data_IF_570078298393
#
_entry.id   IF_570078298393
#
_cell.length_a   1.000
_cell.length_b   1.000
_cell.length_c   1.000
_cell.angle_alpha   90.00
_cell.angle_beta   90.00
_cell.angle_gamma   90.00
#
_symmetry.space_group_name_H-M   'P 1'
#
loop_
_entity.id
_entity.type
_entity.pdbx_description
1 polymer ?
#
# COMPACT_ATOMS: atom_id res chain seq x y z
N UNK A 1 6.92 9.86 3.77
CA UNK A 1 5.46 9.38 3.19
C UNK A 1 4.93 9.91 2.04
N UNK A 2 5.08 9.71 1.23
CA UNK A 2 4.07 10.31 -0.45
C UNK A 2 2.54 10.36 -0.40
N UNK A 3 2.18 11.14 -0.90
CA UNK A 3 0.81 11.43 -0.53
C UNK A 3 0.05 9.86 -0.99
N UNK A 4 0.23 9.45 -2.32
CA UNK A 4 0.00 8.21 -3.10
C UNK A 4 0.21 6.88 -1.60
N UNK A 5 1.08 6.85 -1.40
CA UNK A 5 1.33 5.98 0.01
C UNK A 5 0.39 6.32 1.06
N UNK A 6 0.03 7.43 1.59
CA UNK A 6 -0.97 7.71 2.54
C UNK A 6 -2.41 7.00 2.36
N UNK A 7 -2.85 7.56 0.94
CA UNK A 7 -3.65 7.45 0.91
C UNK A 7 -4.15 5.61 0.20
N UNK A 8 -3.28 5.23 -0.41
CA UNK A 8 -3.45 3.86 -0.47
C UNK A 8 -3.39 2.82 0.87
N UNK A 9 -2.22 3.26 1.96
CA UNK A 9 -2.74 2.97 3.38
C UNK A 9 -3.87 3.41 4.27
N UNK A 10 -4.63 4.40 4.10
CA UNK A 10 -6.10 4.57 4.18
C UNK A 10 -7.02 3.18 4.12
N UNK A 11 -7.17 3.67 2.73
CA UNK A 11 -8.03 2.30 1.75
C UNK A 11 -7.81 1.28 2.55
N UNK A 12 -6.35 0.72 2.52
CA UNK A 12 -6.34 -0.83 2.98
C UNK A 12 -6.76 -0.74 4.56
N UNK A 13 -6.34 0.03 5.04
CA UNK A 13 -7.22 -0.18 7.00
C UNK A 13 -8.54 -0.08 6.93
N UNK A 14 -8.92 0.79 6.04
CA UNK A 14 -10.22 1.15 5.83
C UNK A 14 -11.07 -0.16 5.43
N UNK A 15 -10.68 -0.91 4.63
CA UNK A 15 -11.37 -1.98 4.53
C UNK A 15 -10.68 -3.21 5.02
N UNK A 16 -10.07 -2.89 6.08
CA UNK A 16 -9.68 -4.23 6.72
C UNK A 16 -8.62 -5.06 5.86
N UNK A 17 -7.94 -5.22 4.58
CA UNK A 17 -7.37 -5.94 3.97
C UNK A 17 -5.85 -6.81 4.91
N UNK A 18 -5.55 -8.26 4.73
CA UNK A 18 -5.12 -8.77 5.70
C UNK A 18 -3.31 -8.44 4.76
N UNK A 19 -2.72 -7.98 5.32
CA UNK A 19 -1.04 -7.49 5.20
C UNK A 19 -0.42 -8.78 4.59
N UNK A 20 -0.73 -9.82 5.52
CA UNK A 20 0.18 -11.07 5.49
C UNK A 20 -0.16 -11.79 4.15
N UNK A 21 -1.58 -11.89 3.74
CA UNK A 21 -2.22 -11.73 2.23
C UNK A 21 -2.08 -11.02 1.36
N UNK A 22 -1.69 -9.55 1.49
CA UNK A 22 -1.04 -8.96 0.27
C UNK A 22 0.36 -9.40 0.14
N UNK A 23 0.90 -9.62 1.04
CA UNK A 23 2.84 -9.76 0.83
C UNK A 23 2.73 -11.35 0.15
N UNK A 24 1.94 -11.90 0.34
CA UNK A 24 2.06 -13.83 -0.10
C UNK A 24 1.58 -13.56 -2.24
N UNK A 25 0.62 -12.32 -1.85
CA UNK A 25 -0.36 -12.23 -3.29
C UNK A 25 0.64 -11.46 -4.44
N UNK A 26 1.12 -10.29 -3.64
CA UNK A 26 1.87 -9.24 -4.48
C UNK A 26 3.70 -9.55 -4.34
N UNK A 27 4.04 -10.05 -3.88
CA UNK A 27 5.66 -10.62 -3.75
C UNK A 27 6.32 -9.42 -2.68
N UNK A 28 5.61 -8.59 -2.35
CA UNK A 28 6.05 -7.25 -1.87
C UNK A 28 6.36 -7.52 0.02
N UNK A 29 7.30 -7.71 0.47
CA UNK A 29 8.21 -8.14 1.67
C UNK A 29 6.74 -7.53 2.74
N UNK A 30 5.90 -8.63 3.88
CA UNK A 30 5.31 -7.98 5.15
C UNK A 30 5.73 -6.68 5.38
N UNK A 31 7.07 -6.69 5.90
CA UNK A 31 7.45 -5.26 6.84
C UNK A 31 7.72 -4.34 6.01
N UNK A 32 7.74 -4.37 4.43
CA UNK A 32 7.67 -2.88 3.73
C UNK A 32 6.26 -2.53 3.41
N UNK A 33 4.95 -3.58 3.41
CA UNK A 33 3.90 -3.23 3.84
C UNK A 33 3.21 -2.61 4.89
N UNK A 34 3.83 -3.36 5.87
CA UNK A 34 2.99 -2.80 7.47
C UNK A 34 3.81 -1.66 7.40
N UNK A 35 5.38 -1.34 7.25
CA UNK A 35 5.90 0.29 7.42
C UNK A 35 5.64 1.29 6.59
N UNK A 36 4.59 1.10 5.66
CA UNK A 36 4.34 1.96 4.31
C UNK A 36 2.49 1.81 4.66
N UNK A 37 1.96 0.77 4.98
CA UNK A 37 -0.03 1.30 4.28
C UNK A 37 -0.30 1.19 6.23
N UNK A 38 0.42 0.15 7.19
CA UNK A 38 -0.17 0.33 8.40
C UNK A 38 0.42 1.12 9.87
N UNK A 39 1.58 1.37 9.79
CA UNK A 39 2.31 1.96 10.76
C UNK A 39 2.49 3.57 10.71
N UNK A 40 2.10 3.87 11.17
CA UNK A 40 2.04 5.84 10.45
C UNK A 40 3.10 6.62 11.58
N UNK A 41 3.85 6.29 12.19
CA UNK A 41 4.78 6.26 13.19
C UNK A 41 5.89 5.81 11.96
N UNK A 42 5.85 5.12 11.18
CA UNK A 42 7.23 4.98 9.99
C UNK A 42 7.19 5.88 8.83
N UNK A 43 7.65 6.77 8.70
CA UNK A 43 7.82 7.70 6.74
C UNK A 43 8.34 6.85 6.30
N UNK A 44 7.83 5.83 5.29
CA UNK A 44 8.04 5.06 4.85
C UNK A 44 7.10 4.89 3.27
N UNK A 45 7.68 5.58 2.61
CA UNK A 45 6.83 5.36 1.17
C UNK A 45 7.24 3.96 0.48
N UNK A 46 5.70 3.55 -0.39
CA UNK A 46 5.99 2.74 -1.09
C UNK A 46 6.78 2.84 -2.01
N UNK A 47 7.88 1.79 -2.80
CA UNK A 47 8.20 1.91 -3.92
C UNK A 47 7.53 2.05 -4.93
N UNK A 48 7.91 2.44 -6.65
CA UNK A 48 6.89 2.51 -7.71
C UNK A 48 6.14 1.00 -7.70
N UNK A 49 7.55 0.09 -7.93
CA UNK A 49 6.59 -1.04 -8.11
C UNK A 49 6.05 -1.91 -7.42
N UNK A 50 6.23 -1.60 -6.24
CA UNK A 50 5.65 -2.43 -4.81
C UNK A 50 4.35 -1.58 -5.03
N UNK A 51 3.96 0.07 -5.32
CA UNK A 51 2.70 0.57 -5.13
C UNK A 51 1.80 -0.09 -6.09
N UNK A 52 2.22 -0.42 -7.56
CA UNK A 52 1.74 -1.27 -8.92
C UNK A 52 1.04 -1.98 -8.65
N UNK A 53 2.04 -3.18 -7.78
CA UNK A 53 1.58 -4.47 -7.54
C UNK A 53 0.67 -4.70 -6.57
N UNK A 54 0.76 -3.98 -5.49
CA UNK A 54 -0.78 -3.62 -4.43
C UNK A 54 -2.14 -3.30 -5.42
N UNK A 55 -1.36 -2.14 -6.31
CA UNK A 55 -3.04 -1.77 -6.97
C UNK A 55 -3.50 -2.91 -8.01
N UNK A 56 -2.83 -3.48 -8.66
CA UNK A 56 -2.40 -4.46 -9.75
C UNK A 56 -3.65 -5.37 -9.14
N UNK A 57 -3.15 -5.99 -7.27
CA UNK A 57 -3.68 -6.89 -6.86
C UNK A 57 -5.35 -7.06 -6.46
N UNK A 58 -5.10 -5.78 -6.14
CA UNK A 58 -6.62 -5.25 -5.69
C UNK A 58 -7.77 -4.76 -6.49
N UNK A 59 -7.17 -4.53 -7.75
CA UNK A 59 -8.27 -4.13 -8.61
C UNK A 59 -8.07 -2.89 -8.63
N UNK A 60 -7.46 -1.75 -8.09
CA UNK A 60 -7.37 -0.78 -8.21
C UNK A 60 -6.72 0.46 -8.94
N UNK A 61 -7.37 1.77 -9.63
CA UNK A 61 -6.69 2.43 -10.94
C UNK A 61 -4.98 2.99 -9.59
N UNK A 62 -3.96 2.89 -9.95
CA UNK A 62 -2.66 3.56 -9.26
C UNK A 62 -3.30 4.99 -9.18
N UNK A 63 -3.84 5.80 -10.39
CA UNK A 63 -4.13 6.75 -10.15
C UNK A 63 -5.17 7.38 -9.22
N UNK A 64 -5.96 6.28 -8.45
CA UNK A 64 -7.19 7.18 -7.99
C UNK A 64 -6.34 7.75 -6.67
N UNK A 65 -5.21 7.42 -5.85
CA UNK A 65 -4.90 7.62 -5.01
C UNK A 65 -3.56 9.15 -4.81
N UNK A 66 -3.87 9.35 -6.15
CA UNK A 66 -2.71 10.56 -6.03
C UNK A 66 -4.04 12.03 -6.32
N UNK A 67 -2.80 12.86 -5.69
CA UNK A 67 -3.90 14.23 -5.38
C UNK A 67 -3.88 15.09 -7.00
N UNK A 68 -4.81 15.88 -6.77
CA UNK A 68 -4.83 16.28 -8.60
C UNK A 68 -4.09 17.74 -8.62
#
# INVERSE_FOLDING_TARGET
>A
MDIPTRNLGKYVRDKGFNLSELSRKTGVPYMALYDSLANEKRDRSLRVDEYLRVCKHLGLDPMLFYPD
#
